data_IF_567952112458
#
_entry.id   IF_567952112458
#
_cell.length_a   1.000
_cell.length_b   1.000
_cell.length_c   1.000
_cell.angle_alpha   90.00
_cell.angle_beta   90.00
_cell.angle_gamma   90.00
#
_symmetry.space_group_name_H-M   'P 1'
#
loop_
_entity.id
_entity.type
_entity.pdbx_description
1 polymer ?
#
# COMPACT_ATOMS: atom_id res chain seq x y z
N UNK A 1 -9.32 -1.16 35.89
CA UNK A 1 -9.87 -0.93 35.26
C UNK A 1 -9.66 0.44 34.75
N UNK A 2 -9.13 0.27 33.56
CA UNK A 2 -8.70 1.23 32.87
C UNK A 2 -9.09 1.87 31.75
N UNK A 3 -10.37 2.71 31.34
CA UNK A 3 -11.56 2.97 31.15
C UNK A 3 -11.25 3.09 29.41
N UNK A 4 -11.88 2.24 28.57
CA UNK A 4 -12.79 2.78 27.43
C UNK A 4 -11.42 3.79 26.28
N UNK A 5 -10.40 3.20 25.65
CA UNK A 5 -9.97 4.15 24.54
C UNK A 5 -10.95 3.30 23.81
N UNK A 6 -11.65 4.24 23.41
CA UNK A 6 -12.63 4.20 21.99
C UNK A 6 -11.40 4.47 20.95
N UNK A 7 -10.54 3.10 20.71
CA UNK A 7 -10.00 2.58 19.35
C UNK A 7 -11.04 2.39 18.57
N UNK A 8 -10.64 2.96 17.29
CA UNK A 8 -11.34 3.00 16.16
C UNK A 8 -11.10 1.28 15.38
N UNK A 9 -10.13 0.63 16.74
CA UNK A 9 -9.61 -0.61 15.78
C UNK A 9 -10.93 -1.49 16.80
N UNK A 10 -11.55 -1.32 17.55
CA UNK A 10 -12.16 -2.59 18.46
C UNK A 10 -13.84 -2.91 17.59
N UNK A 11 -13.81 -2.30 16.26
CA UNK A 11 -15.08 -2.97 15.99
C UNK A 11 -14.73 -3.62 14.67
N UNK A 12 -13.58 -3.73 14.49
CA UNK A 12 -12.87 -4.25 12.79
C UNK A 12 -12.53 -5.70 13.35
N UNK A 13 -12.99 -6.53 13.09
CA UNK A 13 -12.47 -8.27 13.05
C UNK A 13 -11.47 -8.23 12.39
N UNK A 14 -10.39 -8.40 13.63
CA UNK A 14 -9.24 -8.99 13.35
C UNK A 14 -8.82 -9.49 12.92
N UNK A 15 -9.58 -10.72 12.41
CA UNK A 15 -9.44 -11.98 11.93
C UNK A 15 -9.30 -11.64 10.98
N UNK A 16 -9.39 -10.26 9.78
CA UNK A 16 -9.55 -9.99 8.48
C UNK A 16 -7.68 -9.24 8.24
N UNK A 17 -7.33 -10.42 6.94
CA UNK A 17 -5.82 -10.00 6.37
C UNK A 17 -6.28 -8.80 6.17
N UNK A 18 -5.20 -7.81 6.62
CA UNK A 18 -5.15 -6.30 5.96
C UNK A 18 -4.08 -6.44 4.52
N UNK A 19 -4.47 -6.28 3.92
CA UNK A 19 -3.86 -5.95 2.35
C UNK A 19 -3.53 -4.56 2.00
N UNK A 20 -2.26 -4.10 1.47
CA UNK A 20 -2.09 -2.68 1.02
C UNK A 20 -1.11 -3.04 -0.21
N UNK A 21 -1.93 -2.13 -1.12
CA UNK A 21 -0.85 -2.32 -2.12
C UNK A 21 -1.89 -1.69 -3.39
N UNK A 22 -1.22 -0.69 -4.23
CA UNK A 22 -1.66 -0.45 -5.84
C UNK A 22 -0.47 -0.07 -6.63
N UNK A 23 -0.51 -0.56 -8.12
CA UNK A 23 -1.03 -1.91 -8.47
C UNK A 23 -1.15 -2.96 -7.81
N UNK A 24 0.07 -3.40 -7.03
CA UNK A 24 0.22 -4.82 -6.74
C UNK A 24 0.76 -4.92 -4.79
N UNK A 25 -0.20 -5.83 -4.55
CA UNK A 25 -0.01 -5.95 -2.74
C UNK A 25 1.63 -5.72 -2.13
N UNK A 26 2.23 -4.90 -1.45
CA UNK A 26 3.15 -4.84 -1.27
C UNK A 26 3.00 -4.99 0.42
N UNK A 27 2.09 -5.11 1.12
CA UNK A 27 2.21 -5.91 2.59
C UNK A 27 0.64 -6.20 2.87
N UNK A 28 0.70 -7.42 3.58
CA UNK A 28 -0.19 -8.60 3.87
C UNK A 28 -0.22 -8.47 4.90
N UNK A 29 0.32 -8.11 6.32
CA UNK A 29 0.09 -8.50 7.69
C UNK A 29 0.11 -6.82 8.45
N UNK A 30 -1.13 -6.21 9.31
CA UNK A 30 -1.07 -5.81 10.24
C UNK A 30 -1.29 -6.21 11.62
N UNK A 31 -1.17 -7.70 11.49
CA UNK A 31 -1.43 -8.37 12.84
C UNK A 31 0.51 -8.39 13.98
N UNK A 32 0.02 -8.21 15.04
CA UNK A 32 0.88 -8.44 15.91
C UNK A 32 0.60 -9.84 16.29
N UNK A 33 -0.28 -10.34 16.15
CA UNK A 33 -0.56 -11.65 16.62
C UNK A 33 0.46 -12.99 16.13
N UNK A 34 1.33 -13.26 17.04
CA UNK A 34 2.33 -14.61 16.84
C UNK A 34 3.40 -14.57 15.74
N UNK A 35 3.81 -13.43 15.01
CA UNK A 35 5.06 -13.19 14.10
C UNK A 35 6.08 -12.54 15.20
N UNK A 36 7.42 -13.00 15.84
CA UNK A 36 8.37 -12.50 16.22
C UNK A 36 8.88 -11.30 15.60
N UNK A 37 8.84 -10.95 14.36
CA UNK A 37 9.37 -9.97 13.31
C UNK A 37 8.55 -8.94 13.11
N UNK A 38 8.23 -8.31 13.76
CA UNK A 38 7.16 -6.67 13.22
C UNK A 38 7.69 -6.45 11.57
N UNK A 39 6.46 -6.57 11.04
CA UNK A 39 7.22 -5.85 9.52
C UNK A 39 7.78 -7.18 8.36
N UNK A 40 7.52 -8.50 8.81
CA UNK A 40 7.86 -9.53 8.44
C UNK A 40 7.31 -9.40 6.76
N UNK A 41 5.83 -9.11 6.26
CA UNK A 41 4.75 -8.95 5.69
C UNK A 41 5.15 -8.06 4.61
N UNK A 42 6.67 -7.26 4.05
CA UNK A 42 6.88 -6.16 2.94
C UNK A 42 7.29 -6.77 2.05
N UNK A 43 6.60 -6.67 0.57
CA UNK A 43 6.87 -7.22 -0.47
C UNK A 43 7.81 -5.67 -1.39
N UNK A 44 8.78 -5.40 -1.16
CA UNK A 44 9.50 -4.47 -1.53
C UNK A 44 9.38 -4.48 -2.99
N UNK A 45 9.24 -5.83 -3.88
CA UNK A 45 9.65 -6.09 -5.33
C UNK A 45 8.17 -5.16 -5.88
N UNK A 46 6.96 -5.72 -5.16
CA UNK A 46 6.04 -4.86 -5.73
C UNK A 46 6.07 -3.48 -5.64
N UNK A 47 6.12 -2.80 -4.48
CA UNK A 47 6.26 -1.41 -4.16
C UNK A 47 7.38 -0.51 -5.61
N UNK A 48 8.39 -1.49 -5.49
CA UNK A 48 9.56 -0.78 -6.62
C UNK A 48 8.51 -1.15 -7.83
N UNK A 49 8.02 -1.64 -8.19
CA UNK A 49 7.71 -1.95 -10.06
C UNK A 49 6.31 -1.12 -10.11
N UNK A 50 5.28 -1.16 -9.14
CA UNK A 50 4.65 0.16 -8.29
C UNK A 50 5.10 2.27 -9.02
N UNK A 51 5.87 2.24 -8.63
CA UNK A 51 6.77 3.09 -8.48
C UNK A 51 7.10 3.16 -10.08
N UNK A 52 7.99 2.24 -10.45
CA UNK A 52 8.42 2.18 -11.97
C UNK A 52 7.38 2.01 -12.92
N UNK A 53 6.48 1.91 -12.69
CA UNK A 53 5.31 1.96 -13.90
C UNK A 53 4.46 2.94 -14.06
N UNK A 54 4.33 3.69 -12.56
CA UNK A 54 3.91 5.30 -12.56
C UNK A 54 4.53 5.83 -13.23
N UNK A 55 5.49 6.08 -12.83
CA UNK A 55 6.61 7.14 -13.20
C UNK A 55 6.73 6.94 -15.04
N UNK A 56 6.58 5.92 -15.67
CA UNK A 56 6.90 5.20 -16.66
C UNK A 56 5.51 6.11 -17.43
N UNK A 57 4.29 5.27 -16.91
CA UNK A 57 2.75 6.04 -17.34
C UNK A 57 3.15 7.89 -17.29
N UNK A 58 3.56 8.33 -16.23
CA UNK A 58 3.65 9.80 -16.29
C UNK A 58 4.57 10.54 -17.43
N UNK A 59 5.53 9.45 -17.43
CA UNK A 59 6.52 10.28 -18.16
C UNK A 59 5.90 10.50 -19.62
N UNK A 60 5.47 9.19 -20.09
CA UNK A 60 4.79 8.94 -21.25
C UNK A 60 3.34 10.09 -21.72
N UNK A 61 2.59 10.43 -20.74
CA UNK A 61 1.57 10.95 -20.98
C UNK A 61 1.77 12.74 -20.98
N UNK A 62 2.39 12.56 -20.52
CA UNK A 62 3.45 14.26 -20.36
C UNK A 62 4.23 14.30 -21.46
N UNK A 63 4.65 13.93 -22.12
CA UNK A 63 5.08 13.68 -23.91
C UNK A 63 4.03 13.63 -24.62
N UNK A 64 2.96 12.52 -24.57
CA UNK A 64 2.00 12.61 -25.40
C UNK A 64 1.30 14.06 -25.71
N UNK A 65 0.87 14.51 -24.06
CA UNK A 65 0.33 15.76 -24.36
C UNK A 65 1.67 17.04 -24.78
N UNK A 66 2.92 16.88 -24.54
CA UNK A 66 3.78 17.79 -25.06
C UNK A 66 3.94 17.92 -27.20
N UNK A 67 3.42 16.68 -26.97
CA UNK A 67 3.33 16.22 -28.58
C UNK A 67 2.24 16.67 -29.48
N UNK A 68 0.69 16.43 -28.56
CA UNK A 68 -0.81 16.57 -29.22
C UNK A 68 -0.87 18.12 -28.71
N UNK A 69 -0.43 18.60 -27.76
CA UNK A 69 -0.40 20.16 -27.47
C UNK A 69 0.50 21.18 -27.55
N UNK A 70 1.81 20.74 -28.44
CA UNK A 70 2.20 22.27 -29.14
C UNK A 70 1.67 22.32 -30.03
N UNK A 71 0.67 23.22 -30.37
CA UNK A 71 0.23 24.27 -31.03
C UNK A 71 1.86 25.13 -31.69
#
# INVERSE_FOLDING_TARGET
MFNDIHSPLGDIDLSKEFTIGFPFTYYYEFRLDDHSIPNAGWNLKNLLLDCCSTWLTVVFIAFLFKKYFKK
#
